data_IF_233091010171
#
_entry.id   IF_233091010171
#
_cell.length_a   1.000
_cell.length_b   1.000
_cell.length_c   1.000
_cell.angle_alpha   90.00
_cell.angle_beta   90.00
_cell.angle_gamma   90.00
#
_symmetry.space_group_name_H-M   'P 1'
#
loop_
_entity.id
_entity.type
_entity.pdbx_description
1 polymer ?
#
# COMPACT_ATOMS: atom_id res chain seq x y z
N UNK A 1 -0.55 -2.35 13.72
CA UNK A 1 -0.21 -2.56 14.67
C UNK A 1 -1.40 -1.99 15.53
N UNK A 2 -1.98 -0.26 15.06
CA UNK A 2 -2.72 0.01 16.18
C UNK A 2 -4.64 -0.35 15.53
N UNK A 3 -4.75 -0.56 14.69
CA UNK A 3 -5.59 -1.52 13.88
C UNK A 3 -5.97 -2.58 14.97
N UNK A 4 -5.17 -3.44 15.45
CA UNK A 4 -5.19 -4.58 16.04
C UNK A 4 -6.07 -4.38 17.11
N UNK A 5 -4.85 -3.63 18.35
CA UNK A 5 -5.33 -3.04 19.29
C UNK A 5 -6.67 -2.76 19.57
N UNK A 6 -7.11 -1.85 18.54
CA UNK A 6 -8.35 -1.31 18.29
C UNK A 6 -9.59 -2.80 17.98
N UNK A 7 -9.41 -3.32 17.26
CA UNK A 7 -10.15 -4.54 16.99
C UNK A 7 -10.17 -5.56 18.17
N UNK A 8 -8.99 -5.97 18.28
CA UNK A 8 -9.10 -6.97 19.01
C UNK A 8 -8.88 -6.63 21.22
N UNK A 9 -8.75 -5.92 21.65
CA UNK A 9 -8.42 -5.37 22.60
C UNK A 9 -9.45 -3.95 23.27
N UNK A 10 -10.29 -3.88 22.32
CA UNK A 10 -11.10 -2.45 22.62
C UNK A 10 -10.40 -0.87 23.27
N UNK A 11 -9.15 -0.73 22.32
CA UNK A 11 -8.52 -0.09 22.83
C UNK A 11 -8.71 1.42 21.97
N UNK A 12 -9.09 2.28 23.16
CA UNK A 12 -9.57 3.63 22.82
C UNK A 12 -8.40 4.73 22.54
N UNK A 13 -7.58 4.75 23.26
CA UNK A 13 -5.95 5.00 22.80
C UNK A 13 -5.71 5.26 21.17
N UNK A 14 -5.29 3.83 21.07
CA UNK A 14 -4.87 3.19 19.89
C UNK A 14 -5.69 4.02 18.97
N UNK A 15 -7.60 3.84 19.33
CA UNK A 15 -8.08 4.09 18.15
C UNK A 15 -7.82 6.26 18.05
N UNK A 16 -7.38 6.69 19.03
CA UNK A 16 -7.50 8.28 18.70
C UNK A 16 -6.39 8.21 18.20
N UNK A 17 -4.64 7.64 18.55
CA UNK A 17 -3.80 7.47 17.71
C UNK A 17 -4.20 7.21 16.39
N UNK A 18 -4.32 6.53 15.66
CA UNK A 18 -5.20 6.41 14.70
C UNK A 18 -6.05 7.38 13.73
N UNK A 19 -6.94 7.85 14.59
CA UNK A 19 -7.67 9.15 13.85
C UNK A 19 -6.35 10.18 13.78
N UNK A 20 -5.72 10.57 14.71
CA UNK A 20 -4.84 11.80 14.23
C UNK A 20 -3.69 11.24 13.76
N UNK A 21 -3.30 9.96 13.41
CA UNK A 21 -2.58 9.93 12.21
C UNK A 21 -2.84 10.18 11.07
N UNK A 22 -4.08 9.64 10.40
CA UNK A 22 -5.18 9.98 9.40
C UNK A 22 -4.89 11.50 9.04
N UNK A 23 -5.32 12.09 10.53
CA UNK A 23 -5.59 13.58 9.94
C UNK A 23 -4.10 14.52 10.35
N UNK A 24 -3.15 13.99 9.75
CA UNK A 24 -1.58 14.18 10.09
C UNK A 24 -1.11 13.71 8.56
N UNK A 25 -1.88 12.96 8.20
CA UNK A 25 -1.81 12.75 6.57
C UNK A 25 -2.52 13.66 5.71
N UNK A 26 -3.55 13.53 5.67
CA UNK A 26 -4.55 14.82 5.18
C UNK A 26 -3.79 16.29 5.41
N UNK A 27 -3.49 16.69 6.61
CA UNK A 27 -2.89 18.09 6.35
C UNK A 27 -1.36 18.60 5.88
N UNK A 28 -0.65 17.75 5.97
CA UNK A 28 0.68 17.31 5.15
C UNK A 28 1.22 16.71 3.92
N UNK A 29 -0.08 15.58 3.38
CA UNK A 29 0.21 15.35 2.23
C UNK A 29 -0.76 15.57 0.71
N UNK A 30 -0.44 15.57 -0.05
CA UNK A 30 -1.61 15.85 -1.37
C UNK A 30 -1.14 14.95 -1.97
N UNK A 31 -2.33 14.47 -2.94
CA UNK A 31 -1.64 13.30 -3.81
C UNK A 31 -0.89 14.05 -5.85
N UNK A 32 -1.07 15.46 -5.49
CA UNK A 32 -0.44 16.14 -6.53
C UNK A 32 1.41 17.02 -6.15
N UNK A 33 1.19 17.06 -4.52
CA UNK A 33 2.61 17.59 -4.11
C UNK A 33 3.21 16.34 -3.31
N UNK A 34 2.90 15.01 -2.50
CA UNK A 34 3.36 14.41 -2.06
C UNK A 34 3.01 15.17 -0.57
N UNK A 35 4.34 15.34 0.05
CA UNK A 35 4.54 15.31 1.69
C UNK A 35 5.10 17.29 1.36
N UNK A 36 4.87 17.85 2.41
CA UNK A 36 5.11 18.62 2.71
C UNK A 36 6.03 18.91 3.46
N UNK A 37 7.47 19.17 2.62
CA UNK A 37 8.43 18.50 3.29
C UNK A 37 8.94 19.98 4.31
N UNK A 38 8.79 21.08 3.84
CA UNK A 38 8.85 22.18 4.63
C UNK A 38 7.99 21.46 6.09
N UNK A 39 7.29 21.89 5.79
CA UNK A 39 6.58 21.81 7.39
C UNK A 39 6.82 20.60 8.15
N UNK A 40 6.90 19.26 7.63
CA UNK A 40 7.85 18.52 8.63
C UNK A 40 9.16 18.71 8.67
N UNK A 41 9.99 19.80 8.26
CA UNK A 41 11.02 20.06 8.69
C UNK A 41 11.12 21.03 10.09
N UNK A 42 10.33 21.55 10.01
CA UNK A 42 9.85 22.42 11.07
C UNK A 42 8.82 22.06 12.20
N UNK A 43 8.61 20.94 11.98
CA UNK A 43 7.96 19.85 12.81
C UNK A 43 8.81 18.90 13.66
N UNK A 44 10.31 19.05 13.08
CA UNK A 44 11.53 18.66 14.01
C UNK A 44 11.51 16.73 12.38
N UNK A 45 10.83 16.36 11.87
CA UNK A 45 10.84 14.97 11.45
C UNK A 45 11.22 15.62 10.48
N UNK A 46 12.63 14.30 9.91
CA UNK A 46 13.49 14.33 8.61
C UNK A 46 12.71 13.46 7.67
N UNK A 47 12.49 14.58 6.82
CA UNK A 47 11.78 14.04 5.46
C UNK A 47 13.49 13.61 4.26
N UNK A 48 12.85 12.39 3.70
CA UNK A 48 13.79 12.38 2.37
C UNK A 48 12.96 12.22 1.48
N UNK A 49 13.32 12.76 0.38
CA UNK A 49 12.30 12.68 -0.67
C UNK A 49 12.61 10.90 -1.39
N UNK A 50 13.54 10.32 -0.63
CA UNK A 50 13.39 8.96 -1.36
C UNK A 50 12.18 8.22 -0.77
N UNK A 51 11.37 8.70 0.02
CA UNK A 51 10.06 7.99 0.42
C UNK A 51 8.73 7.49 -0.99
N UNK A 52 8.89 7.22 -2.07
CA UNK A 52 8.15 7.31 -2.83
C UNK A 52 7.04 6.38 -2.75
N UNK A 53 5.79 6.87 -3.38
CA UNK A 53 4.42 6.46 -3.00
C UNK A 53 4.27 5.54 -2.60
N UNK A 54 4.11 4.16 -3.11
CA UNK A 54 4.42 2.91 -3.86
C UNK A 54 4.98 2.21 -2.67
N UNK A 55 6.53 2.89 -2.11
CA UNK A 55 7.11 2.41 -0.59
C UNK A 55 6.49 2.49 0.61
N UNK A 56 5.60 3.84 0.86
CA UNK A 56 5.31 5.01 1.84
C UNK A 56 3.89 4.85 1.72
N UNK A 57 3.10 5.23 1.36
CA UNK A 57 1.85 5.85 1.14
C UNK A 57 0.69 4.83 0.97
N UNK A 58 0.78 4.33 -0.40
CA UNK A 58 0.02 3.42 -1.06
C UNK A 58 -0.22 2.28 0.27
N UNK A 59 0.73 1.70 0.83
CA UNK A 59 0.76 0.34 1.57
C UNK A 59 -0.32 0.57 3.02
N UNK A 60 -0.88 2.01 2.96
CA UNK A 60 -1.36 2.22 4.64
C UNK A 60 -2.76 2.00 3.52
N UNK A 61 -3.61 1.69 2.28
CA UNK A 61 -4.31 1.43 1.86
C UNK A 61 -5.08 0.04 2.57
N UNK A 62 -4.37 -0.87 2.58
CA UNK A 62 -5.00 -2.14 3.42
C UNK A 62 -5.31 -2.03 4.85
N UNK A 63 -4.53 -1.20 5.85
CA UNK A 63 -4.78 -0.88 7.20
C UNK A 63 -5.68 0.05 7.45
N UNK A 64 -5.78 1.50 6.49
CA UNK A 64 -7.16 1.59 6.72
C UNK A 64 -8.39 1.17 6.51
N UNK A 65 -8.64 0.05 5.53
CA UNK A 65 -9.28 -0.71 5.29
C UNK A 65 -9.95 -1.82 6.55
N UNK A 66 -8.86 -2.02 6.76
CA UNK A 66 -8.99 -2.62 8.32
C UNK A 66 -9.73 -2.19 9.18
N UNK A 67 -9.26 -0.68 9.50
CA UNK A 67 -9.35 0.12 10.66
C UNK A 67 -10.57 0.20 10.25
N UNK A 68 -11.13 0.49 8.88
CA UNK A 68 -12.76 1.20 8.39
C UNK A 68 -13.83 0.29 8.66
N UNK A 69 -13.41 -1.26 8.60
CA UNK A 69 -13.95 -2.45 8.65
C UNK A 69 -14.66 -2.44 10.37
N UNK A 70 -13.16 -2.23 11.26
CA UNK A 70 -13.63 -2.60 12.42
C UNK A 70 -14.27 -1.43 13.35
N UNK A 71 -13.89 -0.10 12.86
CA UNK A 71 -14.61 0.84 13.91
C UNK A 71 -15.31 1.70 12.83
N UNK A 72 -16.01 1.39 11.89
CA UNK A 72 -17.02 2.74 10.68
C UNK A 72 -16.02 3.90 10.40
N UNK A 73 -14.92 4.51 11.04
CA UNK A 73 -13.84 5.18 10.79
C UNK A 73 -14.36 5.72 9.26
N UNK A 74 -14.75 6.51 8.92
CA UNK A 74 -15.48 7.19 7.31
C UNK A 74 -14.17 7.92 7.13
N UNK A 75 -13.04 8.76 7.89
CA UNK A 75 -11.79 8.96 7.27
C UNK A 75 -10.78 8.23 7.07
N UNK A 76 -10.63 6.81 7.56
CA UNK A 76 -9.99 6.17 7.10
C UNK A 76 -10.68 5.57 5.49
N UNK A 77 -11.63 5.47 5.32
CA UNK A 77 -12.23 5.02 3.88
C UNK A 77 -11.62 6.06 3.22
N UNK A 78 -12.22 7.31 3.31
CA UNK A 78 -11.44 8.19 2.58
C UNK A 78 -10.26 8.72 2.23
N UNK A 79 -9.17 8.88 3.16
CA UNK A 79 -7.88 8.26 2.55
C UNK A 79 -7.14 7.07 1.97
N UNK A 80 -7.86 6.34 2.32
CA UNK A 80 -7.82 4.79 1.42
C UNK A 80 -8.30 4.84 0.23
N UNK A 81 -9.44 5.82 -0.76
CA UNK A 81 -9.84 5.99 -1.45
C UNK A 81 -8.91 7.19 -2.58
N UNK A 82 -8.35 8.01 -1.43
CA UNK A 82 -7.38 8.81 -1.93
C UNK A 82 -6.13 8.17 -2.38
N UNK A 83 -5.47 7.73 -2.25
CA UNK A 83 -4.17 6.41 -2.10
C UNK A 83 -4.64 5.74 -3.26
N UNK A 84 -5.77 5.01 -3.25
CA UNK A 84 -6.47 4.11 -4.36
C UNK A 84 -5.83 5.12 -5.63
N UNK A 85 -7.18 5.95 -5.54
CA UNK A 85 -6.84 6.94 -6.97
C UNK A 85 -5.51 7.01 -7.27
N UNK A 86 -4.70 7.19 -7.23
CA UNK A 86 -3.35 7.81 -7.10
C UNK A 86 -2.55 6.85 -7.54
N UNK A 87 -2.08 5.92 -6.95
CA UNK A 87 -2.47 4.26 -7.23
C UNK A 87 -2.28 3.67 -8.60
N UNK A 88 -4.01 3.55 -8.71
CA UNK A 88 -4.24 3.04 -10.18
C UNK A 88 -3.82 3.77 -11.43
N UNK A 89 -4.19 5.52 -10.93
CA UNK A 89 -3.61 6.27 -12.11
C UNK A 89 -2.15 6.30 -12.52
N UNK A 90 -1.23 6.30 -11.64
CA UNK A 90 0.14 6.27 -11.84
C UNK A 90 1.19 5.01 -12.06
N UNK A 91 0.56 4.22 -11.19
CA UNK A 91 1.42 2.99 -11.29
C UNK A 91 0.64 1.70 -11.43
N UNK A 92 -0.25 1.18 -11.70
CA UNK A 92 -0.81 0.19 -11.71
C UNK A 92 -1.63 0.44 -13.76
N UNK A 93 -0.71 -0.55 -14.33
CA UNK A 93 -1.15 -0.90 -16.08
C UNK A 93 -2.71 -1.09 -15.94
N UNK A 94 -3.59 -0.95 -16.40
CA UNK A 94 -4.84 -1.94 -17.19
C UNK A 94 -4.50 -3.24 -17.30
N UNK A 95 -3.10 -3.71 -18.08
CA UNK A 95 -2.95 -4.63 -18.78
C UNK A 95 -1.90 -5.72 -17.52
N UNK A 96 -2.10 -5.54 -16.47
CA UNK A 96 -1.54 -6.00 -15.49
C UNK A 96 0.24 -5.90 -15.67
N UNK A 97 0.74 -5.20 -16.52
CA UNK A 97 2.17 -5.39 -16.50
C UNK A 97 2.89 -4.65 -15.39
N UNK A 98 4.06 -5.21 -15.01
CA UNK A 98 5.21 -4.56 -14.24
C UNK A 98 5.91 -3.55 -14.90
N UNK A 99 5.94 -2.46 -14.17
CA UNK A 99 6.84 -1.62 -15.21
C UNK A 99 7.51 -1.33 -13.92
N UNK A 100 9.46 -1.08 -13.69
CA UNK A 100 9.64 -0.94 -12.86
C UNK A 100 10.09 0.56 -12.82
N UNK A 101 10.30 1.60 -13.92
CA UNK A 101 10.44 2.75 -14.14
C UNK A 101 8.85 3.77 -13.61
N UNK A 102 7.87 2.86 -13.72
CA UNK A 102 6.28 3.50 -13.45
C UNK A 102 6.66 3.22 -12.03
N UNK A 103 6.91 2.08 -11.23
CA UNK A 103 6.61 2.04 -9.95
C UNK A 103 7.68 2.33 -9.11
N UNK A 104 8.70 3.21 -9.99
CA UNK A 104 9.76 3.37 -9.47
C UNK A 104 10.42 3.16 -8.19
N UNK A 105 10.44 1.91 -8.04
CA UNK A 105 11.02 0.78 -7.09
C UNK A 105 11.06 -0.78 -7.76
N UNK A 106 11.99 -1.04 -7.09
CA UNK A 106 11.93 -2.86 -7.37
C UNK A 106 11.64 -3.68 -6.24
N UNK A 107 11.54 -3.22 -5.04
CA UNK A 107 11.59 -3.83 -3.85
C UNK A 107 9.88 -4.22 -4.13
N UNK A 108 10.17 -5.94 -3.95
CA UNK A 108 8.72 -6.64 -4.42
C UNK A 108 7.82 -6.33 -3.25
N UNK A 109 8.21 -6.64 -1.93
CA UNK A 109 7.19 -6.37 -0.87
C UNK A 109 6.05 -4.95 -1.24
N UNK A 110 7.13 -4.05 -1.40
CA UNK A 110 6.04 -3.11 -1.69
C UNK A 110 4.94 -2.89 -2.50
N UNK A 111 5.52 -3.35 -3.78
CA UNK A 111 4.17 -3.66 -4.51
C UNK A 111 3.37 -4.39 -4.38
N UNK A 112 3.80 -5.77 -3.90
CA UNK A 112 2.31 -6.99 -3.23
C UNK A 112 1.88 -6.54 -2.57
N UNK A 113 2.74 -5.62 -1.34
CA UNK A 113 1.46 -4.77 -0.74
C UNK A 113 0.22 -3.86 -0.59
N UNK A 114 0.65 -3.30 -1.35
CA UNK A 114 -0.51 -2.27 -2.25
C UNK A 114 -1.31 -3.18 -3.48
N UNK A 115 -0.87 -4.50 -3.77
CA UNK A 115 -1.75 -5.24 -4.65
C UNK A 115 -2.43 -5.97 -3.54
N UNK A 116 -1.99 -6.70 -2.58
CA UNK A 116 -3.33 -6.97 -1.60
C UNK A 116 -3.83 -6.08 -1.26
N UNK A 117 -2.88 -4.62 -0.86
CA UNK A 117 -4.46 -3.46 -0.16
C UNK A 117 -5.02 -3.18 -1.25
N UNK A 118 -5.24 -3.17 -2.37
CA UNK A 118 -6.45 -3.30 -3.32
C UNK A 118 -7.55 -3.93 -3.55
N UNK A 119 -6.91 -5.15 -3.31
CA UNK A 119 -7.61 -6.58 -3.28
C UNK A 119 -8.87 -6.27 -2.16
N UNK A 120 -7.89 -6.14 -0.99
CA UNK A 120 -9.34 -5.48 0.53
C UNK A 120 -9.81 -4.68 0.32
N UNK A 121 -9.62 -3.38 -0.38
CA UNK A 121 -10.08 -2.45 -0.59
C UNK A 121 -11.45 -2.66 -1.94
N UNK A 122 -11.07 -3.43 -2.50
CA UNK A 122 -11.90 -3.82 -3.95
C UNK A 122 -13.20 -4.73 -3.08
N UNK A 123 -12.72 -5.91 -2.36
CA UNK A 123 -13.82 -6.69 -1.91
C UNK A 123 -14.66 -5.23 -0.69
N UNK A 124 -14.00 -4.66 0.00
CA UNK A 124 -15.04 -3.50 0.77
C UNK A 124 -16.30 -2.94 -0.04
N UNK A 125 -15.72 -2.39 -1.09
CA UNK A 125 -16.58 -1.56 -2.40
C UNK A 125 -17.25 -2.43 -2.90
N UNK A 126 -17.15 -4.00 -3.40
CA UNK A 126 -18.03 -4.78 -4.34
C UNK A 126 -17.38 -4.03 -5.30
N UNK A 127 -15.70 -3.44 -5.78
CA UNK A 127 -15.52 -2.91 -6.36
C UNK A 127 -15.01 -4.38 -7.74
N UNK A 128 -15.89 -5.06 -8.41
CA UNK A 128 -15.62 -5.80 -9.08
C UNK A 128 -14.31 -4.97 -10.43
N UNK A 129 -14.26 -3.85 -11.08
CA UNK A 129 -13.39 -2.95 -12.07
C UNK A 129 -11.96 -3.21 -11.23
N UNK A 130 -12.02 -2.97 -9.60
CA UNK A 130 -10.71 -2.92 -9.08
C UNK A 130 -9.99 -4.03 -9.38
N UNK A 131 -10.72 -4.74 -8.70
CA UNK A 131 -10.62 -6.55 -8.78
C UNK A 131 -9.97 -6.78 -10.15
N UNK A 132 -10.75 -7.01 -11.15
CA UNK A 132 -10.13 -7.16 -12.17
C UNK A 132 -8.64 -6.72 -12.60
N UNK A 133 -8.52 -5.35 -12.24
CA UNK A 133 -7.23 -4.67 -12.22
C UNK A 133 -6.24 -5.49 -11.32
N UNK A 134 -6.63 -5.37 -9.88
CA UNK A 134 -5.68 -6.40 -9.01
C UNK A 134 -5.27 -7.80 -9.49
N UNK A 135 -6.32 -8.55 -10.03
CA UNK A 135 -6.11 -9.76 -10.72
C UNK A 135 -5.41 -9.80 -12.14
N UNK A 136 -5.55 -8.49 -12.98
CA UNK A 136 -4.44 -8.62 -13.99
C UNK A 136 -3.27 -8.66 -13.70
N UNK A 137 -2.83 -7.68 -13.02
CA UNK A 137 -1.11 -7.62 -12.15
C UNK A 137 -0.78 -8.78 -11.19
N UNK A 138 -1.72 -9.83 -10.60
CA UNK A 138 -1.46 -11.33 -10.25
C UNK A 138 -1.29 -12.02 -11.38
N UNK A 139 -2.00 -11.79 -12.54
CA UNK A 139 -1.16 -13.12 -13.36
C UNK A 139 -0.55 -12.71 -14.06
N UNK A 140 -0.16 -11.43 -14.90
CA UNK A 140 0.94 -10.95 -15.33
C UNK A 140 2.25 -10.17 -14.70
N UNK A 141 2.11 -8.46 -14.10
CA UNK A 141 2.97 -8.54 -13.83
C UNK A 141 3.82 -9.04 -12.37
N UNK A 142 3.19 -9.77 -11.69
CA UNK A 142 3.51 -11.01 -10.39
C UNK A 142 4.79 -11.49 -10.80
N UNK A 143 4.68 -12.35 -12.00
CA UNK A 143 5.49 -13.29 -12.51
C UNK A 143 6.86 -12.61 -12.86
N UNK A 144 7.16 -11.33 -12.79
CA UNK A 144 8.07 -10.80 -13.37
C UNK A 144 9.01 -10.30 -12.24
N UNK A 145 8.11 -10.83 -11.20
CA UNK A 145 8.71 -10.23 -9.49
C UNK A 145 9.10 -11.56 -8.32
N UNK A 146 9.38 -12.87 -9.49
CA UNK A 146 9.44 -14.43 -8.81
C UNK A 146 10.17 -14.75 -10.10
N UNK A 147 10.88 -16.15 -9.55
CA UNK A 147 11.59 -16.93 -9.87
C UNK A 147 10.77 -18.05 -10.55
N UNK A 148 11.02 -19.01 -11.40
CA UNK A 148 10.57 -20.41 -11.85
C UNK A 148 9.74 -21.14 -10.76
N UNK A 149 10.57 -21.10 -9.21
CA UNK A 149 9.88 -21.96 -7.99
C UNK A 149 8.80 -21.18 -7.36
N UNK A 150 8.35 -19.87 -7.91
CA UNK A 150 7.75 -18.82 -7.16
C UNK A 150 8.34 -18.28 -5.78
N UNK A 151 9.60 -18.15 -5.53
CA UNK A 151 10.49 -17.28 -5.26
C UNK A 151 10.52 -16.15 -5.10
N UNK A 152 10.16 -15.37 -4.59
CA UNK A 152 10.17 -13.73 -4.40
C UNK A 152 10.87 -13.55 -4.26
N UNK A 153 12.17 -12.28 -4.63
CA UNK A 153 13.31 -11.35 -4.22
C UNK A 153 12.84 -10.37 -3.15
N UNK A 154 13.67 -10.30 -2.79
CA UNK A 154 13.49 -8.58 -1.70
C UNK A 154 13.29 -7.35 -3.16
N UNK A 155 14.38 -7.82 -4.01
CA UNK A 155 13.67 -6.64 -5.66
C UNK A 155 13.51 -7.27 -6.47
N UNK A 156 12.61 -7.09 -7.36
CA UNK A 156 12.04 -7.15 -8.58
C UNK A 156 13.19 -7.31 -9.30
N UNK A 157 13.33 -7.73 -10.70
CA UNK A 157 14.86 -8.18 -11.42
C UNK A 157 15.75 -8.16 -11.06
N UNK A 158 16.13 -8.35 -9.93
CA UNK A 158 17.30 -8.83 -9.02
C UNK A 158 18.55 -10.06 -9.49
N UNK A 159 19.91 -9.67 -10.55
CA UNK A 159 20.18 -11.16 -10.92
C UNK A 159 20.96 -11.93 -9.96
N UNK A 160 20.96 -11.13 -8.58
CA UNK A 160 21.11 -11.41 -6.89
C UNK A 160 19.42 -12.17 -6.66
N UNK A 161 19.41 -13.75 -6.32
CA UNK A 161 18.57 -14.46 -6.04
C UNK A 161 18.38 -14.30 -4.41
N UNK A 162 19.49 -14.54 -4.20
CA UNK A 162 19.91 -14.90 -2.36
C UNK A 162 19.21 -14.42 -1.42
N UNK A 163 18.83 -12.64 -1.67
CA UNK A 163 17.91 -12.00 -0.88
C UNK A 163 16.31 -11.73 -1.07
N UNK A 164 15.50 -12.93 -0.46
CA UNK A 164 14.13 -13.26 -0.36
C UNK A 164 13.36 -12.39 0.99
N UNK A 165 12.37 -12.02 0.58
CA UNK A 165 11.36 -11.67 1.43
C UNK A 165 10.20 -11.92 1.90
N UNK A 166 10.15 -13.30 2.96
CA UNK A 166 8.70 -13.94 2.98
C UNK A 166 7.67 -12.88 3.20
N UNK A 167 7.74 -11.83 3.17
CA UNK A 167 6.28 -10.63 3.54
C UNK A 167 5.80 -10.93 1.91
N UNK A 168 6.48 -10.83 1.12
CA UNK A 168 6.15 -11.09 -0.26
C UNK A 168 5.03 -12.42 -0.59
N UNK A 169 5.15 -13.33 -0.02
CA UNK A 169 4.59 -14.43 0.03
C UNK A 169 3.35 -14.04 0.82
N UNK A 170 3.58 -14.00 1.59
CA UNK A 170 2.44 -13.42 2.86
C UNK A 170 1.50 -12.28 2.05
N UNK A 171 1.52 -11.42 1.49
CA UNK A 171 0.78 -10.20 0.17
C UNK A 171 0.21 -11.07 -0.44
N UNK A 172 1.04 -12.19 -1.40
CA UNK A 172 0.55 -12.90 -2.48
C UNK A 172 -0.73 -13.66 -2.25
N UNK A 173 -0.61 -14.07 -1.12
CA UNK A 173 -1.18 -15.21 -0.48
C UNK A 173 -2.74 -14.19 0.06
N UNK A 174 -2.59 -13.25 0.45
CA UNK A 174 -3.39 -12.26 1.38
C UNK A 174 -4.48 -11.99 -0.19
N UNK A 175 -3.56 -12.13 -1.34
CA UNK A 175 -5.00 -11.19 -2.76
C UNK A 175 -5.02 -12.39 -3.30
N UNK A 176 -4.52 -13.47 -3.13
CA UNK A 176 -5.06 -14.91 -3.57
C UNK A 176 -6.79 -15.76 -2.97
#
# INVERSE_FOLDING_TARGET
>A
ALYSLVKYRDDDEAFEMAQRCIAAVFDLWSSERGWDALRLQRLGLNYTEAALFVQGEARMIGPLVKLYRATGYATALELALVFKEKAISEFYLADGAYDAERFATTHSHSITCVMSSLAQLADLLGDVSLLLQVKAFYDNGLWRMRDQLGWSPERALAENIDDGEMNNTGDILETA
#
